data_IF_193055405121
#
_entry.id   IF_193055405121
#
_cell.length_a   1.000
_cell.length_b   1.000
_cell.length_c   1.000
_cell.angle_alpha   90.00
_cell.angle_beta   90.00
_cell.angle_gamma   90.00
#
_symmetry.space_group_name_H-M   'P 1'
#
loop_
_entity.id
_entity.type
_entity.pdbx_description
1 polymer ?
#
# COMPACT_ATOMS: atom_id res chain seq x y z
N UNK A 1 -13.40 -4.87 6.90
CA UNK A 1 -12.01 -5.62 7.53
C UNK A 1 -11.97 -6.76 7.73
N UNK A 2 -11.09 -7.73 7.15
CA UNK A 2 -11.00 -8.59 7.13
C UNK A 2 -10.24 -9.40 7.75
N UNK A 3 -10.19 -10.95 8.78
CA UNK A 3 -8.72 -10.97 9.90
C UNK A 3 -8.76 -12.17 9.18
N UNK A 4 -7.53 -12.52 8.95
CA UNK A 4 -6.87 -13.97 8.46
C UNK A 4 -6.47 -14.84 9.48
N UNK A 5 -6.31 -16.19 10.55
CA UNK A 5 -5.34 -16.58 10.94
C UNK A 5 -4.51 -17.31 10.58
N UNK A 6 -3.31 -17.13 10.58
CA UNK A 6 -2.04 -18.38 10.24
C UNK A 6 -1.78 -18.57 11.17
N UNK A 7 -0.58 -19.87 11.29
CA UNK A 7 -0.38 -20.72 12.63
C UNK A 7 0.52 -19.62 13.48
N UNK A 8 0.92 -18.67 13.18
CA UNK A 8 2.10 -17.98 13.98
C UNK A 8 1.13 -16.34 14.03
N UNK A 9 0.90 -15.79 13.17
CA UNK A 9 0.18 -14.37 13.03
C UNK A 9 -1.02 -13.69 12.27
N UNK A 10 -1.50 -13.11 12.43
CA UNK A 10 -2.70 -12.79 12.00
C UNK A 10 -2.30 -11.58 10.40
N UNK A 11 -2.70 -11.82 9.44
CA UNK A 11 -2.68 -11.17 8.28
C UNK A 11 -4.76 -10.51 8.01
N UNK A 12 -4.53 -8.92 8.10
CA UNK A 12 -5.15 -8.31 8.07
C UNK A 12 -5.53 -7.74 6.55
N UNK A 13 -7.08 -7.75 6.44
CA UNK A 13 -6.67 -6.83 5.20
C UNK A 13 -8.01 -5.94 5.38
N UNK A 14 -7.42 -4.51 5.24
CA UNK A 14 -8.05 -2.99 5.60
C UNK A 14 -8.47 -3.13 3.99
N UNK A 15 -9.84 -2.24 4.03
CA UNK A 15 -10.74 -2.01 2.79
C UNK A 15 -10.30 -1.33 2.02
N UNK A 16 -10.12 -0.96 0.53
CA UNK A 16 -9.35 -0.13 0.14
C UNK A 16 -9.71 1.19 0.24
N UNK A 17 -7.95 1.85 0.16
CA UNK A 17 -8.07 3.67 0.27
C UNK A 17 -8.53 4.24 -1.14
N UNK A 18 -8.17 3.69 -2.44
CA UNK A 18 -8.43 3.97 -3.45
C UNK A 18 -10.26 3.37 -3.94
N UNK A 19 -11.15 4.00 -3.20
CA UNK A 19 -12.62 3.27 -3.88
C UNK A 19 -12.89 4.84 -4.82
N UNK A 20 -12.50 4.90 -5.78
CA UNK A 20 -12.77 5.65 -7.05
C UNK A 20 -14.51 6.12 -6.64
N UNK A 21 -15.09 5.92 -6.41
CA UNK A 21 -16.67 6.39 -6.39
C UNK A 21 -17.03 6.35 -4.52
N UNK A 22 -16.08 6.51 -3.73
CA UNK A 22 -16.28 6.93 -2.16
C UNK A 22 -16.58 8.35 -2.70
N UNK A 23 -18.18 8.46 -1.63
CA UNK A 23 -18.24 10.07 -1.32
C UNK A 23 -17.27 10.57 -0.11
N UNK A 24 -17.03 11.92 -0.30
CA UNK A 24 -16.28 12.60 0.91
C UNK A 24 -16.29 11.81 2.22
N UNK A 25 -17.55 11.57 2.89
CA UNK A 25 -18.13 10.99 4.42
C UNK A 25 -17.08 9.83 4.12
N UNK A 26 -17.23 8.91 3.38
CA UNK A 26 -16.25 7.48 3.75
C UNK A 26 -15.31 7.80 3.31
N UNK A 27 -14.19 8.42 2.75
CA UNK A 27 -12.70 8.57 2.38
C UNK A 27 -12.63 8.90 3.85
N UNK A 28 -13.51 9.73 4.66
CA UNK A 28 -12.89 10.34 5.64
C UNK A 28 -12.74 9.40 7.01
N UNK A 29 -14.15 8.38 7.05
CA UNK A 29 -14.32 7.52 8.01
C UNK A 29 -13.29 6.46 7.85
N UNK A 30 -12.68 6.09 6.67
CA UNK A 30 -11.22 5.20 6.15
C UNK A 30 -10.43 5.72 6.81
N UNK A 31 -9.88 6.94 6.32
CA UNK A 31 -8.67 7.37 6.88
C UNK A 31 -8.49 7.57 8.11
N UNK A 32 -9.71 7.59 9.13
CA UNK A 32 -9.72 7.56 10.86
C UNK A 32 -9.39 5.95 11.00
N UNK A 33 -9.66 5.12 9.89
CA UNK A 33 -9.96 3.78 10.76
C UNK A 33 -8.37 3.42 10.30
N UNK A 34 -7.98 3.30 9.03
CA UNK A 34 -6.11 3.05 8.87
C UNK A 34 -5.23 3.54 9.86
N UNK A 35 -5.73 5.24 10.24
CA UNK A 35 -4.77 5.80 11.27
C UNK A 35 -4.56 5.36 12.22
N UNK A 36 -5.92 4.83 12.93
CA UNK A 36 -5.96 4.40 13.99
C UNK A 36 -5.61 2.88 14.25
N UNK A 37 -5.56 2.22 12.89
CA UNK A 37 -5.04 1.13 12.95
C UNK A 37 -3.51 1.14 12.95
N UNK A 38 -2.73 1.84 11.96
CA UNK A 38 -1.48 1.93 12.07
C UNK A 38 -0.76 2.54 13.49
N UNK A 39 -1.64 3.72 13.95
CA UNK A 39 -1.03 4.46 14.87
C UNK A 39 -1.70 3.73 16.41
N UNK A 40 -2.27 3.08 16.72
CA UNK A 40 -2.94 2.00 17.97
C UNK A 40 -2.73 0.82 18.17
N UNK A 41 -3.00 0.02 17.15
CA UNK A 41 -2.53 -1.30 17.04
C UNK A 41 -0.97 -1.54 17.65
N UNK A 42 -0.71 -1.86 19.34
CA UNK A 42 0.31 -2.44 18.99
C UNK A 42 1.12 -3.56 18.83
N UNK A 43 0.00 -4.62 17.83
CA UNK A 43 0.35 -6.12 17.78
C UNK A 43 0.12 -6.00 16.65
N UNK A 44 0.57 -4.89 15.86
CA UNK A 44 0.87 -4.45 14.29
C UNK A 44 2.85 -4.87 14.13
N UNK A 45 2.88 -5.26 13.10
CA UNK A 45 4.48 -5.82 12.87
C UNK A 45 5.02 -5.07 11.76
N UNK A 46 4.13 -4.83 10.89
CA UNK A 46 4.23 -4.28 9.86
C UNK A 46 2.96 -3.82 8.73
N UNK A 47 3.35 -3.60 7.28
CA UNK A 47 2.24 -3.52 6.16
C UNK A 47 3.00 -3.90 4.16
N UNK A 48 1.84 -4.34 4.12
CA UNK A 48 1.90 -4.88 2.73
C UNK A 48 1.25 -3.76 2.26
N UNK A 49 1.90 -2.63 1.49
CA UNK A 49 1.01 -1.82 0.39
C UNK A 49 1.11 -2.46 -1.04
N UNK A 50 -0.02 -2.60 -1.11
CA UNK A 50 -0.24 -3.08 -2.71
C UNK A 50 -0.54 -1.77 -3.51
N UNK A 51 0.00 -1.79 -4.07
CA UNK A 51 -0.09 -0.62 -5.81
C UNK A 51 -0.03 -1.61 -6.91
N UNK A 52 -0.55 -0.52 -7.98
CA UNK A 52 -0.76 -1.42 -9.66
C UNK A 52 0.28 -1.31 -10.12
N UNK A 53 0.70 -1.80 -10.72
CA UNK A 53 2.21 -1.58 -11.76
C UNK A 53 2.06 -0.70 -12.72
N UNK A 54 0.83 -0.88 -13.20
CA UNK A 54 0.16 -0.27 -14.96
C UNK A 54 0.05 1.24 -14.41
N UNK A 55 0.01 1.86 -13.48
CA UNK A 55 -0.25 3.19 -13.14
C UNK A 55 0.61 3.89 -12.10
N UNK A 56 0.58 5.08 -12.15
CA UNK A 56 1.84 6.42 -11.45
C UNK A 56 0.97 6.25 -10.10
N UNK A 57 2.00 6.34 -8.87
CA UNK A 57 0.90 6.71 -7.62
C UNK A 57 -0.03 7.83 -7.62
N UNK A 58 -1.35 7.56 -6.88
CA UNK A 58 -2.65 8.37 -7.13
C UNK A 58 -2.21 9.13 -5.91
N UNK A 59 -2.84 10.51 -5.86
CA UNK A 59 -3.25 11.37 -4.42
C UNK A 59 -3.30 10.67 -2.82
N UNK A 60 -4.29 9.98 -3.29
CA UNK A 60 -4.26 8.91 -2.15
C UNK A 60 -2.98 8.00 -1.79
N UNK A 61 -2.37 7.45 -2.85
CA UNK A 61 -1.52 6.79 -2.45
C UNK A 61 0.09 7.20 -2.09
N UNK A 62 0.28 8.85 -2.24
CA UNK A 62 0.84 9.34 -1.40
C UNK A 62 0.27 10.01 0.08
N UNK A 63 -1.10 10.30 0.09
CA UNK A 63 -1.56 10.24 1.01
C UNK A 63 -1.44 9.28 2.16
N UNK A 64 -1.17 7.93 2.13
CA UNK A 64 -1.17 7.06 2.48
C UNK A 64 0.51 6.64 3.03
N UNK A 65 1.34 6.91 1.93
CA UNK A 65 2.75 6.92 2.11
C UNK A 65 2.94 7.83 3.19
N UNK A 66 2.46 9.11 3.55
CA UNK A 66 2.93 9.73 4.62
C UNK A 66 2.21 9.24 5.83
N UNK A 67 0.87 8.80 5.72
CA UNK A 67 0.64 7.91 7.16
C UNK A 67 1.43 7.16 7.53
N UNK A 68 1.99 5.97 6.65
CA UNK A 68 2.97 5.14 6.90
C UNK A 68 4.24 5.59 7.23
N UNK A 69 4.87 6.79 6.69
CA UNK A 69 6.13 7.17 7.45
C UNK A 69 6.04 8.02 8.97
N UNK A 70 4.55 8.81 9.63
CA UNK A 70 4.14 8.67 10.77
C UNK A 70 4.08 7.90 11.59
N UNK A 71 3.64 6.66 11.19
CA UNK A 71 3.42 5.39 11.93
C UNK A 71 4.46 4.83 12.19
N UNK A 72 5.76 5.49 11.68
CA UNK A 72 6.84 4.59 11.80
C UNK A 72 7.10 2.72 11.60
N UNK A 73 5.86 2.33 11.38
CA UNK A 73 5.74 0.89 10.80
C UNK A 73 6.59 0.63 9.59
N UNK A 74 7.69 -0.39 9.61
CA UNK A 74 8.17 -1.34 8.69
C UNK A 74 6.70 -1.27 7.41
N UNK A 75 7.02 -0.92 5.86
CA UNK A 75 6.18 -0.78 4.77
C UNK A 75 6.82 -2.14 3.82
N UNK A 76 6.35 -3.01 3.38
CA UNK A 76 6.79 -3.59 1.73
C UNK A 76 5.51 -3.06 0.43
N UNK A 77 6.35 -2.55 -0.12
CA UNK A 77 5.91 -2.18 -1.78
C UNK A 77 5.75 -2.90 -2.48
N UNK A 78 4.17 -3.83 -2.68
CA UNK A 78 4.10 -4.22 -3.37
C UNK A 78 3.61 -3.81 -4.96
N UNK A 79 4.03 -4.12 -6.02
CA UNK A 79 3.81 -3.88 -7.49
C UNK A 79 2.78 -5.09 -7.89
N UNK A 80 1.34 -5.15 -7.89
CA UNK A 80 0.68 -6.30 -8.18
C UNK A 80 0.21 -5.97 -9.72
N UNK A 81 -0.01 -7.01 -9.98
CA UNK A 81 -0.20 -6.96 -11.91
C UNK A 81 0.96 -7.08 -13.21
N UNK A 82 2.03 -7.36 -12.05
CA UNK A 82 3.24 -7.51 -13.09
C UNK A 82 3.30 -8.38 -14.31
N UNK A 83 2.58 -9.47 -14.03
CA UNK A 83 2.14 -9.96 -15.46
C UNK A 83 1.91 -9.19 -16.42
N UNK A 84 1.37 -8.42 -16.16
CA UNK A 84 0.56 -7.67 -17.59
C UNK A 84 1.37 -6.39 -18.25
N UNK A 85 2.77 -6.70 -17.49
CA UNK A 85 3.89 -5.77 -18.51
C UNK A 85 4.90 -6.90 -18.84
N UNK A 86 5.73 -6.31 -19.57
CA UNK A 86 7.00 -6.71 -20.50
C UNK A 86 7.88 -6.77 -19.07
N UNK A 87 8.95 -7.44 -19.38
CA UNK A 87 10.03 -7.54 -18.27
C UNK A 87 10.88 -6.26 -17.91
N UNK A 88 11.16 -5.60 -19.38
CA UNK A 88 11.45 -4.37 -19.31
C UNK A 88 10.62 -2.75 -19.01
N UNK A 89 9.80 -3.37 -19.32
CA UNK A 89 8.14 -2.24 -19.20
C UNK A 89 8.01 -2.43 -17.19
N UNK A 90 8.41 -3.88 -16.78
CA UNK A 90 8.36 -3.67 -15.21
C UNK A 90 9.55 -2.87 -14.80
N UNK A 91 10.69 -3.30 -15.38
CA UNK A 91 11.85 -2.50 -14.56
C UNK A 91 11.57 -0.53 -14.82
N UNK A 92 11.23 -0.17 -15.67
CA UNK A 92 10.73 1.11 -16.05
C UNK A 92 9.82 1.69 -15.08
N UNK A 93 8.54 0.85 -14.90
CA UNK A 93 7.56 1.11 -14.19
C UNK A 93 7.84 1.40 -12.20
N UNK A 94 9.10 0.28 -12.35
CA UNK A 94 9.01 -0.05 -10.50
C UNK A 94 10.24 0.97 -10.63
N UNK A 95 10.89 1.65 -11.37
CA UNK A 95 11.99 2.96 -11.30
C UNK A 95 11.41 3.92 -10.95
N UNK A 96 10.07 4.07 -12.11
CA UNK A 96 9.07 5.47 -12.07
C UNK A 96 8.30 5.48 -10.85
N UNK A 97 7.88 4.40 -10.27
CA UNK A 97 6.84 4.51 -8.94
C UNK A 97 7.81 4.71 -7.80
N UNK A 98 8.84 3.78 -7.77
CA UNK A 98 10.06 3.97 -6.48
C UNK A 98 10.79 5.28 -6.64
N UNK A 99 10.85 6.31 -7.50
CA UNK A 99 11.01 7.90 -7.99
C UNK A 99 9.81 8.61 -7.31
N UNK A 100 8.73 8.15 -7.99
CA UNK A 100 7.55 9.16 -7.28
C UNK A 100 7.04 8.75 -6.25
N UNK A 101 7.51 7.81 -5.22
CA UNK A 101 7.61 7.90 -4.17
C UNK A 101 9.01 8.42 -3.31
N UNK A 102 9.79 9.18 -4.05
CA UNK A 102 10.97 9.04 -3.06
C UNK A 102 11.48 7.53 -1.97
N UNK A 103 11.62 6.51 -2.99
CA UNK A 103 12.09 5.50 -2.57
C UNK A 103 13.04 4.74 -3.56
N UNK A 104 13.55 3.67 -3.00
CA UNK A 104 14.49 3.08 -3.85
C UNK A 104 13.90 1.84 -4.27
N UNK A 105 13.91 1.40 -5.64
CA UNK A 105 13.99 -0.12 -5.93
C UNK A 105 13.92 -1.11 -5.61
N UNK A 106 14.47 -1.43 -4.53
CA UNK A 106 15.12 -2.75 -4.18
C UNK A 106 14.20 -2.73 -2.86
N UNK A 107 13.52 -1.36 -2.47
CA UNK A 107 12.03 -1.27 -1.69
C UNK A 107 10.86 -1.91 -1.93
N UNK A 108 10.80 -2.02 -3.34
CA UNK A 108 9.31 -2.35 -4.16
C UNK A 108 9.46 -3.89 -4.68
N UNK A 109 8.79 -4.50 -4.26
CA UNK A 109 8.55 -6.28 -4.87
C UNK A 109 7.58 -6.37 -5.84
N UNK A 110 7.69 -6.31 -7.42
CA UNK A 110 6.80 -6.64 -8.73
C UNK A 110 6.16 -8.20 -8.31
N UNK A 111 5.04 -8.33 -8.02
CA UNK A 111 4.34 -9.63 -8.35
C UNK A 111 3.18 -9.66 -9.11
N UNK A 112 2.74 -10.79 -9.54
CA UNK A 112 1.88 -10.96 -10.66
C UNK A 112 0.69 -11.71 -9.66
#
# INVERSE_FOLDING_TARGET
MNMFRLPTFYMVDLPGYGFAHANKGMRAGYRKLVEGYLTKRSQLRGVVWLLDIRHEPSKDDLAFQDLLAESGRPALVVLTKADKLGRQQQRSQTRAIAKALGLTEESLQPVS
#
